data_IF_354712184438
#
_entry.id   IF_354712184438
#
_cell.length_a   1.000
_cell.length_b   1.000
_cell.length_c   1.000
_cell.angle_alpha   90.00
_cell.angle_beta   90.00
_cell.angle_gamma   90.00
#
_symmetry.space_group_name_H-M   'P 1'
#
loop_
_entity.id
_entity.type
_entity.pdbx_description
1 polymer ?
#
# COMPACT_ATOMS: atom_id res chain seq x y z
N UNK A 1 -19.12 -16.18 38.55
CA UNK A 1 -18.40 -14.99 38.48
C UNK A 1 -17.89 -14.51 37.07
N UNK A 2 -18.99 -13.49 36.95
CA UNK A 2 -18.86 -13.31 35.20
C UNK A 2 -17.97 -11.80 34.97
N UNK A 3 -16.97 -12.22 33.94
CA UNK A 3 -16.19 -11.12 33.79
C UNK A 3 -16.70 -10.44 32.81
N UNK A 4 -16.98 -9.09 32.99
CA UNK A 4 -16.96 -7.60 32.22
C UNK A 4 -16.28 -7.65 31.12
N UNK A 5 -15.78 -8.02 29.97
CA UNK A 5 -14.64 -7.60 29.08
C UNK A 5 -15.43 -6.31 29.05
N UNK A 6 -14.40 -5.35 29.01
CA UNK A 6 -14.81 -4.02 28.35
C UNK A 6 -15.12 -4.05 26.52
N UNK A 7 -15.96 -3.30 26.09
CA UNK A 7 -16.42 -3.10 24.85
C UNK A 7 -15.80 -2.07 24.55
N UNK A 8 -14.98 -2.61 24.21
CA UNK A 8 -13.85 -0.97 23.03
C UNK A 8 -14.64 -0.24 22.23
N UNK A 9 -15.11 0.84 22.20
CA UNK A 9 -15.44 1.86 21.42
C UNK A 9 -14.35 2.18 20.07
N UNK A 10 -14.61 1.13 18.81
CA UNK A 10 -13.93 1.55 17.84
C UNK A 10 -14.95 2.79 17.09
N UNK A 11 -14.73 4.29 17.98
CA UNK A 11 -14.99 5.41 17.62
C UNK A 11 -14.27 5.74 16.22
N UNK A 12 -14.73 5.24 15.29
CA UNK A 12 -14.23 5.65 13.91
C UNK A 12 -13.68 7.29 13.90
N UNK A 13 -12.11 7.37 13.85
CA UNK A 13 -11.70 8.49 13.83
C UNK A 13 -12.12 9.35 12.66
N UNK A 14 -12.59 10.31 12.45
CA UNK A 14 -12.52 11.27 11.84
C UNK A 14 -11.49 11.16 10.84
N UNK A 15 -11.59 10.66 9.54
CA UNK A 15 -10.58 10.18 8.61
C UNK A 15 -9.91 11.93 8.24
N UNK A 16 -10.20 12.94 8.58
CA UNK A 16 -9.96 14.04 8.31
C UNK A 16 -10.19 15.23 9.06
N UNK A 17 -10.47 14.76 10.24
CA UNK A 17 -10.65 15.70 11.21
C UNK A 17 -11.49 16.84 10.62
N UNK A 18 -11.71 17.86 11.65
CA UNK A 18 -13.25 18.76 11.02
C UNK A 18 -12.43 19.89 11.05
N UNK A 19 -11.20 20.35 10.85
CA UNK A 19 -10.33 21.49 10.28
C UNK A 19 -9.93 21.24 9.05
N UNK A 20 -9.99 21.13 7.51
CA UNK A 20 -9.50 21.17 6.72
C UNK A 20 -7.90 20.81 6.53
N UNK A 21 -7.65 22.39 7.24
CA UNK A 21 -6.08 22.74 7.20
C UNK A 21 -5.44 22.39 8.15
N UNK A 22 -5.94 21.66 9.09
CA UNK A 22 -4.95 20.81 10.39
C UNK A 22 -4.66 19.06 10.35
N UNK A 23 -3.85 18.96 10.41
CA UNK A 23 -3.84 17.52 10.84
C UNK A 23 -4.11 17.12 12.38
N UNK A 24 -5.25 16.17 12.12
CA UNK A 24 -5.58 16.24 13.82
C UNK A 24 -4.61 15.54 14.28
N UNK A 25 -3.71 15.56 15.65
CA UNK A 25 -3.14 15.28 16.76
C UNK A 25 -2.50 13.64 16.96
N UNK A 26 -4.02 13.29 16.76
CA UNK A 26 -3.89 11.42 17.13
C UNK A 26 -4.06 10.92 15.63
N UNK A 27 -4.08 11.47 14.16
CA UNK A 27 -4.13 10.93 12.82
C UNK A 27 -2.62 9.79 13.16
N UNK A 28 -3.33 8.41 12.93
CA UNK A 28 -2.33 7.79 12.97
C UNK A 28 -0.96 7.70 11.76
N UNK A 29 -0.13 7.66 11.53
CA UNK A 29 1.27 7.92 10.80
C UNK A 29 1.85 6.26 10.88
N UNK A 30 2.04 6.40 8.89
CA UNK A 30 2.71 5.47 8.40
C UNK A 30 4.37 5.65 8.68
N UNK A 31 5.05 5.00 9.49
CA UNK A 31 6.40 5.26 9.82
C UNK A 31 7.56 4.50 9.03
N UNK A 32 6.74 3.45 8.57
CA UNK A 32 7.61 2.59 7.53
C UNK A 32 6.60 1.54 6.84
N UNK A 33 7.52 1.18 5.40
CA UNK A 33 6.66 0.71 4.60
C UNK A 33 7.33 -1.11 4.75
N UNK A 34 6.96 -1.77 4.83
CA UNK A 34 7.35 -2.91 4.72
C UNK A 34 7.19 -3.42 3.02
N UNK A 35 8.56 -3.90 2.85
CA UNK A 35 8.91 -4.54 1.39
C UNK A 35 9.33 -5.66 1.26
N UNK A 36 8.66 -6.78 1.40
CA UNK A 36 9.36 -7.82 1.90
C UNK A 36 9.73 -8.38 0.57
N UNK A 37 9.57 -10.10 0.48
CA UNK A 37 10.00 -10.77 -0.42
C UNK A 37 8.91 -10.94 -1.25
N UNK A 38 7.81 -11.21 -1.18
CA UNK A 38 6.51 -11.37 -1.15
C UNK A 38 6.04 -10.13 -2.45
N UNK A 39 6.28 -8.57 -1.58
CA UNK A 39 5.72 -7.22 -2.20
C UNK A 39 6.96 -7.45 -3.29
N UNK A 40 8.30 -7.68 -3.46
CA UNK A 40 9.19 -7.24 -4.65
C UNK A 40 8.68 -8.03 -6.05
N UNK A 41 8.63 -9.58 -5.51
CA UNK A 41 7.91 -10.68 -6.48
C UNK A 41 6.54 -9.99 -6.62
N UNK A 42 5.52 -9.60 -6.57
CA UNK A 42 4.35 -9.11 -6.90
C UNK A 42 4.89 -7.96 -7.93
N UNK A 43 5.49 -6.80 -7.50
CA UNK A 43 6.10 -5.56 -7.91
C UNK A 43 6.79 -5.56 -9.29
N UNK A 44 7.47 -7.43 -9.17
CA UNK A 44 8.24 -7.14 -10.48
C UNK A 44 7.47 -8.62 -11.17
N UNK A 45 6.02 -8.48 -11.13
CA UNK A 45 5.62 -8.91 -12.24
C UNK A 45 5.80 -9.04 -13.84
N UNK A 46 5.83 -9.82 -14.50
CA UNK A 46 6.31 -9.56 -15.84
C UNK A 46 7.77 -8.70 -16.31
N UNK A 47 8.32 -9.06 -15.06
CA UNK A 47 10.02 -8.32 -15.95
C UNK A 47 10.78 -9.04 -15.51
N UNK A 48 11.86 -9.43 -16.38
CA UNK A 48 12.78 -10.16 -16.31
C UNK A 48 14.06 -9.91 -16.00
N UNK A 49 14.87 -10.54 -15.88
CA UNK A 49 16.31 -9.96 -15.02
C UNK A 49 17.66 -10.10 -16.05
N UNK A 50 18.23 -9.12 -16.39
CA UNK A 50 18.18 -8.16 -15.17
C UNK A 50 17.31 -6.83 -14.54
N UNK A 51 16.98 -6.94 -13.56
CA UNK A 51 16.07 -5.83 -13.25
C UNK A 51 16.51 -4.60 -13.61
N UNK A 52 16.25 -3.72 -15.14
CA UNK A 52 16.44 -2.42 -15.83
C UNK A 52 16.56 -1.23 -14.03
N UNK A 53 17.45 -0.77 -14.22
CA UNK A 53 17.90 0.50 -13.42
C UNK A 53 16.20 1.54 -13.10
N UNK A 54 16.05 1.57 -13.50
CA UNK A 54 15.05 2.65 -13.91
C UNK A 54 14.16 1.92 -12.99
N UNK A 55 13.70 0.63 -12.52
CA UNK A 55 12.95 0.12 -11.10
C UNK A 55 13.64 0.65 -9.85
N UNK A 56 14.58 0.55 -9.60
CA UNK A 56 15.45 0.58 -8.44
C UNK A 56 14.43 1.54 -7.30
N UNK A 57 13.70 2.85 -8.07
CA UNK A 57 12.69 3.45 -7.63
C UNK A 57 11.85 2.55 -6.22
N UNK A 58 11.67 1.64 -6.64
CA UNK A 58 10.84 0.20 -6.16
C UNK A 58 11.02 0.35 -4.61
N UNK A 59 12.44 0.61 -4.37
CA UNK A 59 13.26 0.56 -2.40
C UNK A 59 12.78 1.43 -1.68
N UNK A 60 12.58 2.54 -2.53
CA UNK A 60 12.09 4.45 -1.97
C UNK A 60 10.66 4.06 -1.76
N UNK A 61 9.93 3.78 -2.64
CA UNK A 61 8.56 4.06 -3.06
C UNK A 61 7.63 4.00 -2.05
N UNK A 62 7.25 4.89 -0.84
CA UNK A 62 5.96 4.64 -0.28
C UNK A 62 4.89 4.15 -0.30
N UNK A 63 3.88 3.69 0.66
CA UNK A 63 2.58 2.73 0.83
C UNK A 63 1.70 3.55 -0.68
N UNK A 64 1.99 4.31 -1.50
CA UNK A 64 0.61 5.03 -2.18
C UNK A 64 0.51 4.28 -3.55
N UNK A 65 -0.88 4.35 -4.38
CA UNK A 65 -1.22 3.65 -5.16
C UNK A 65 -0.31 4.26 -6.02
N UNK A 66 0.35 3.38 -6.90
CA UNK A 66 0.94 3.43 -8.26
C UNK A 66 0.84 2.77 -9.11
N UNK A 67 0.49 2.79 -10.21
CA UNK A 67 0.23 2.05 -11.65
C UNK A 67 0.79 0.87 -11.79
N UNK A 68 2.72 1.77 -11.27
CA UNK A 68 3.47 0.58 -12.01
C UNK A 68 3.69 -0.94 -11.46
N UNK A 69 3.37 -1.21 -9.88
CA UNK A 69 3.03 -2.43 -9.20
C UNK A 69 1.43 -2.97 -8.84
N UNK A 70 0.23 -2.69 -9.60
CA UNK A 70 -0.45 -2.80 -9.83
C UNK A 70 -1.65 -3.40 -11.37
N UNK A 71 -1.99 -4.47 -11.32
CA UNK A 71 -2.91 -4.60 -12.39
C UNK A 71 -3.29 -3.67 -13.16
N UNK A 72 -2.96 -3.33 -14.45
CA UNK A 72 -3.47 -2.31 -15.48
C UNK A 72 -4.51 -2.63 -16.18
N UNK A 73 -4.26 -2.49 -18.12
CA UNK A 73 -5.44 -2.81 -18.80
C UNK A 73 -5.33 -4.11 -19.27
N UNK A 74 -5.87 -5.06 -19.55
CA UNK A 74 -6.69 -6.72 -19.88
C UNK A 74 -6.02 -6.62 -21.52
N UNK A 75 -6.01 -8.00 -21.74
CA UNK A 75 -5.65 -8.01 -23.00
C UNK A 75 -4.42 -7.29 -24.06
N UNK A 76 -3.96 -7.01 -24.92
CA UNK A 76 -3.58 -6.58 -25.53
C UNK A 76 -2.13 -5.50 -24.79
N UNK A 77 -2.76 -5.07 -23.57
CA UNK A 77 -2.27 -4.05 -23.24
C UNK A 77 -1.91 -4.41 -22.11
N UNK A 78 -1.66 -5.86 -21.52
CA UNK A 78 -1.36 -6.66 -20.35
C UNK A 78 -0.16 -6.89 -20.77
N UNK A 79 0.64 -5.45 -20.86
CA UNK A 79 2.27 -6.30 -21.42
C UNK A 79 3.29 -6.84 -19.92
N UNK A 80 2.24 -6.94 -19.04
CA UNK A 80 3.37 -7.64 -17.79
C UNK A 80 2.58 -8.69 -17.48
N UNK A 81 1.51 -9.20 -18.17
CA UNK A 81 0.87 -10.44 -17.75
C UNK A 81 0.06 -10.44 -16.53
N UNK A 82 -0.68 -9.36 -15.92
CA UNK A 82 -1.12 -8.77 -14.31
C UNK A 82 -2.09 -10.08 -14.34
N UNK A 83 -3.14 -10.55 -15.63
CA UNK A 83 -4.68 -11.03 -15.60
C UNK A 83 -4.21 -12.45 -16.83
N UNK A 84 -3.33 -12.97 -16.52
CA UNK A 84 -3.38 -14.46 -16.81
C UNK A 84 -3.89 -15.82 -15.83
#
# INVERSE_FOLDING_TARGET
MFALLPLQLIAGYPVAGLEPSKRPINAPVITQVSRDKAWYQSSLTGVEQPYPRSLHFLDNQGNWYTPFTRPGMTGPYDIRQWHQ
#
